data_IF_361158721109
#
_entry.id   IF_361158721109
#
_cell.length_a   1.000
_cell.length_b   1.000
_cell.length_c   1.000
_cell.angle_alpha   90.00
_cell.angle_beta   90.00
_cell.angle_gamma   90.00
#
_symmetry.space_group_name_H-M   'P 1'
#
loop_
_entity.id
_entity.type
_entity.pdbx_description
1 polymer ?
#
# COMPACT_ATOMS: atom_id res chain seq x y z
N UNK A 1 -18.44 -14.44 9.62
CA UNK A 1 -18.39 -12.85 8.72
C UNK A 1 -17.19 -13.47 7.78
N UNK A 2 -17.11 -12.36 6.65
CA UNK A 2 -16.04 -12.72 5.56
C UNK A 2 -15.01 -11.73 6.07
N UNK A 3 -13.98 -12.96 5.82
CA UNK A 3 -12.39 -12.23 6.28
C UNK A 3 -12.11 -10.76 5.41
N UNK A 4 -11.62 -9.62 5.97
CA UNK A 4 -11.27 -8.73 5.15
C UNK A 4 -9.55 -8.94 4.44
N UNK A 5 -9.59 -9.07 3.00
CA UNK A 5 -8.56 -9.14 2.34
C UNK A 5 -7.42 -7.79 2.91
N UNK A 6 -6.28 -8.05 3.45
CA UNK A 6 -5.33 -6.88 3.53
C UNK A 6 -4.67 -6.85 1.73
N UNK A 7 -4.33 -6.07 1.08
CA UNK A 7 -3.25 -6.82 0.29
C UNK A 7 -2.34 -5.46 -0.22
N UNK A 8 -0.55 -5.47 -0.14
CA UNK A 8 0.27 -5.14 -0.10
C UNK A 8 0.80 -5.44 -1.42
N UNK A 9 0.93 -4.38 -2.39
CA UNK A 9 1.55 -4.60 -3.76
C UNK A 9 3.09 -4.21 -3.42
N UNK A 10 3.92 -5.27 -3.53
CA UNK A 10 5.65 -5.22 -3.70
C UNK A 10 6.13 -5.39 -4.97
N UNK A 11 6.76 -4.42 -5.27
CA UNK A 11 7.74 -4.09 -6.57
C UNK A 11 8.74 -4.89 -6.22
N UNK A 12 9.43 -4.91 -7.62
CA UNK A 12 10.88 -5.67 -7.55
C UNK A 12 11.49 -4.38 -6.89
N UNK A 13 12.59 -4.63 -5.84
CA UNK A 13 12.90 -3.50 -4.72
C UNK A 13 12.36 -3.18 -3.64
N UNK A 14 11.17 -3.57 -3.09
CA UNK A 14 10.10 -3.10 -2.36
C UNK A 14 11.24 -3.01 -1.25
N UNK A 15 11.07 -1.99 -0.18
CA UNK A 15 11.26 -1.81 1.03
C UNK A 15 10.79 -3.10 1.73
N UNK A 16 11.20 -3.65 2.23
CA UNK A 16 11.07 -5.29 3.23
C UNK A 16 9.67 -4.43 4.30
N UNK A 17 9.91 -3.72 5.38
CA UNK A 17 9.58 -3.23 6.37
C UNK A 17 8.14 -2.75 5.62
N UNK A 18 8.09 -2.09 4.79
CA UNK A 18 6.95 -1.45 3.97
C UNK A 18 6.09 -2.57 4.11
N UNK A 19 6.15 -3.66 3.18
CA UNK A 19 5.46 -4.53 3.23
C UNK A 19 5.12 -5.60 4.64
N UNK A 20 5.94 -6.08 5.08
CA UNK A 20 5.93 -6.81 6.37
C UNK A 20 5.17 -5.95 7.57
N UNK A 21 5.34 -4.79 7.72
CA UNK A 21 4.95 -4.22 8.91
C UNK A 21 3.75 -4.23 9.16
N UNK A 22 3.11 -3.59 8.37
CA UNK A 22 1.25 -3.35 7.97
C UNK A 22 0.86 -4.84 8.26
N UNK A 23 1.39 -5.86 7.29
CA UNK A 23 0.67 -6.83 7.38
C UNK A 23 0.83 -7.49 8.54
N UNK A 24 1.79 -7.74 9.71
CA UNK A 24 1.76 -8.01 10.90
C UNK A 24 1.20 -7.40 11.85
N UNK A 25 0.44 -6.38 11.70
CA UNK A 25 -0.30 -5.13 12.17
C UNK A 25 -1.77 -6.13 12.26
N UNK A 26 -1.93 -6.39 10.77
CA UNK A 26 -3.49 -6.92 10.75
C UNK A 26 -3.45 -8.42 11.77
N UNK A 27 -2.30 -9.21 10.84
CA UNK A 27 -2.04 -10.28 12.00
C UNK A 27 -2.25 -10.63 13.43
N UNK A 28 -1.45 -9.83 13.90
CA UNK A 28 -1.05 -9.13 15.39
C UNK A 28 -2.80 -9.05 16.10
N UNK A 29 -3.61 -8.03 15.17
CA UNK A 29 -4.96 -7.85 15.25
C UNK A 29 -6.08 -9.27 15.61
N UNK A 30 -5.56 -9.95 14.72
CA UNK A 30 -6.10 -11.55 14.60
C UNK A 30 -5.83 -12.27 15.91
N UNK A 31 -4.25 -12.08 16.20
CA UNK A 31 -4.28 -12.67 17.39
C UNK A 31 -5.08 -12.25 18.52
N UNK A 32 -5.12 -11.34 18.71
CA UNK A 32 -5.52 -10.27 20.08
C UNK A 32 -7.00 -10.79 20.10
N UNK A 33 -7.43 -11.06 19.21
CA UNK A 33 -9.59 -11.08 19.16
C UNK A 33 -9.69 -12.34 19.24
N UNK A 34 -8.55 -13.56 18.92
CA UNK A 34 -8.78 -14.90 18.57
C UNK A 34 -9.53 -15.29 17.68
N UNK A 35 -9.20 -14.49 16.78
CA UNK A 35 -10.80 -14.34 15.45
C UNK A 35 -9.70 -13.93 14.25
N UNK A 36 -10.05 -14.93 13.18
CA UNK A 36 -9.84 -14.53 11.88
C UNK A 36 -10.03 -13.44 11.20
N UNK A 37 -10.60 -11.97 12.02
CA UNK A 37 -10.86 -10.72 11.15
C UNK A 37 -10.11 -10.73 9.71
N UNK A 38 -8.70 -10.58 9.38
CA UNK A 38 -7.85 -10.25 8.15
C UNK A 38 -6.88 -11.48 8.00
N UNK A 39 -7.61 -11.22 6.12
CA UNK A 39 -6.20 -12.03 5.54
C UNK A 39 -5.60 -10.89 4.61
N UNK A 40 -3.65 -10.75 5.42
CA UNK A 40 -3.42 -10.29 5.02
C UNK A 40 -2.44 -11.35 3.79
N UNK A 41 -2.17 -10.25 2.13
CA UNK A 41 -1.73 -11.04 1.47
C UNK A 41 -0.82 -10.26 0.75
N UNK A 42 0.30 -10.48 0.12
CA UNK A 42 1.42 -9.92 -0.86
C UNK A 42 1.26 -9.77 -1.85
N UNK A 43 1.42 -8.73 -2.72
CA UNK A 43 0.98 -9.46 -4.59
C UNK A 43 2.03 -8.45 -5.15
N UNK A 44 2.50 -9.40 -5.75
CA UNK A 44 3.86 -9.06 -6.90
C UNK A 44 3.17 -8.59 -8.24
N UNK A 45 3.96 -8.05 -9.13
CA UNK A 45 3.77 -7.60 -10.18
C UNK A 45 3.50 -8.82 -11.35
N UNK A 46 4.75 -9.03 -11.19
CA UNK A 46 4.73 -10.75 -12.22
C UNK A 46 5.32 -11.87 -11.98
N UNK A 47 6.38 -11.50 -10.84
CA UNK A 47 7.15 -13.17 -10.64
C UNK A 47 6.11 -13.31 -8.64
N UNK A 48 6.10 -14.26 -8.76
CA UNK A 48 5.76 -14.27 -7.12
C UNK A 48 6.94 -14.05 -6.47
N UNK A 49 8.64 -14.47 -6.58
CA UNK A 49 9.51 -14.06 -5.81
C UNK A 49 9.74 -12.86 -5.79
N UNK A 50 9.88 -12.17 -4.76
CA UNK A 50 10.16 -10.55 -4.83
C UNK A 50 11.38 -10.43 -4.28
N UNK A 51 12.74 -9.82 -4.58
CA UNK A 51 13.59 -9.75 -4.16
C UNK A 51 13.57 -7.66 -3.81
N UNK A 52 13.71 -7.91 -2.31
CA UNK A 52 13.74 -6.54 -1.62
C UNK A 52 14.83 -5.90 -1.96
N UNK A 53 14.78 -4.14 -1.27
CA UNK A 53 15.89 -3.58 -1.24
C UNK A 53 17.29 -3.62 -0.64
N UNK A 54 16.92 -4.53 0.41
CA UNK A 54 17.96 -5.42 1.34
C UNK A 54 18.64 -6.34 0.82
N UNK A 55 17.77 -7.22 -0.35
CA UNK A 55 18.30 -8.43 -1.13
C UNK A 55 17.60 -9.25 -0.61
N UNK A 56 16.69 -9.08 0.81
CA UNK A 56 15.60 -10.11 1.41
C UNK A 56 15.05 -10.59 -0.05
N UNK A 57 14.35 -11.92 -0.09
CA UNK A 57 13.87 -12.30 -0.80
C UNK A 57 12.38 -12.77 -0.31
N UNK A 58 11.17 -12.43 -0.60
CA UNK A 58 9.69 -12.51 -0.54
C UNK A 58 9.00 -13.53 -1.08
N UNK A 59 8.05 -14.25 -0.88
CA UNK A 59 6.61 -14.64 -1.89
C UNK A 59 5.69 -14.30 -1.81
N UNK A 60 5.23 -13.80 -3.11
CA UNK A 60 4.18 -13.27 -2.96
C UNK A 60 3.56 -14.27 -2.47
N UNK A 61 1.78 -13.93 -2.24
CA UNK A 61 0.54 -14.99 -2.09
C UNK A 61 0.17 -14.98 -3.79
N UNK A 62 0.22 -13.85 -4.45
CA UNK A 62 -0.50 -13.62 -5.72
C UNK A 62 0.06 -12.81 -6.59
N UNK A 63 0.24 -12.92 -8.17
CA UNK A 63 0.94 -12.28 -8.59
C UNK A 63 -0.31 -10.76 -9.25
N UNK A 64 -0.35 -9.87 -9.87
CA UNK A 64 -1.20 -8.64 -9.94
C UNK A 64 -2.28 -9.54 -10.66
N UNK A 65 -1.77 -10.02 -11.47
CA UNK A 65 -3.24 -10.64 -12.23
C UNK A 65 -4.28 -11.52 -11.80
N UNK A 66 -3.37 -12.46 -10.89
CA UNK A 66 -3.94 -13.52 -10.56
C UNK A 66 -4.83 -12.84 -9.23
N UNK A 67 -4.50 -11.13 -8.39
CA UNK A 67 -4.78 -10.78 -7.58
C UNK A 67 -6.24 -9.54 -8.08
N UNK A 68 -6.39 -10.11 -9.54
CA UNK A 68 -7.55 -9.53 -9.98
C UNK A 68 -8.94 -10.16 -9.58
N UNK A 69 -8.85 -11.61 -8.90
CA UNK A 69 -9.70 -11.91 -9.06
C UNK A 69 -10.36 -12.15 -7.11
N UNK A 70 -9.44 -11.90 -6.22
CA UNK A 70 -9.77 -11.57 -5.24
C UNK A 70 -10.97 -10.40 -4.84
N UNK A 71 -11.50 -10.42 -3.60
CA UNK A 71 -12.36 -9.58 -3.01
C UNK A 71 -11.18 -8.70 -2.41
N UNK A 72 -10.58 -7.81 -2.92
CA UNK A 72 -9.80 -6.94 -2.13
C UNK A 72 -10.61 -5.64 -1.03
N UNK A 73 -10.52 -5.93 0.15
CA UNK A 73 -10.69 -4.52 0.93
C UNK A 73 -9.96 -3.29 1.45
N UNK A 74 -8.63 -3.62 1.48
CA UNK A 74 -7.72 -3.11 1.83
C UNK A 74 -6.83 -2.85 0.91
N UNK A 75 -5.77 -2.41 0.19
CA UNK A 75 -5.09 -2.44 -1.19
C UNK A 75 -4.01 -1.10 -1.20
N UNK A 76 -3.05 -1.71 -0.68
CA UNK A 76 -1.62 -0.39 -0.13
C UNK A 76 -0.72 -1.20 -1.39
N UNK A 77 0.32 -0.12 -1.35
CA UNK A 77 1.51 0.15 -2.18
C UNK A 77 2.91 0.80 -1.79
N UNK A 78 3.55 -0.52 -1.46
CA UNK A 78 4.86 -0.42 -0.96
C UNK A 78 5.93 0.42 -1.82
N UNK A 79 6.49 1.45 -0.68
CA UNK A 79 8.03 1.85 -1.29
C UNK A 79 8.84 1.11 -1.62
N UNK A 80 10.10 1.67 -2.58
CA UNK A 80 11.21 0.85 -2.89
C UNK A 80 11.97 2.34 -2.99
N UNK A 81 13.40 1.96 -3.18
CA UNK A 81 14.07 3.31 -3.25
C UNK A 81 14.23 2.91 -4.72
N UNK A 82 14.25 4.72 -5.25
CA UNK A 82 14.49 5.05 -6.72
C UNK A 82 12.95 4.42 -7.04
N UNK A 83 11.97 4.49 -6.99
CA UNK A 83 10.91 3.63 -7.25
C UNK A 83 10.13 4.64 -8.36
N UNK A 84 10.40 5.70 -8.55
CA UNK A 84 10.19 7.09 -9.48
C UNK A 84 10.49 6.30 -11.01
N UNK A 85 11.38 5.51 -10.76
CA UNK A 85 12.74 4.84 -11.90
C UNK A 85 11.81 3.65 -12.99
N UNK A 86 10.83 2.92 -11.82
CA UNK A 86 9.92 1.95 -12.06
C UNK A 86 8.46 2.62 -13.20
N UNK A 87 9.02 1.55 -14.40
CA UNK A 87 7.44 2.37 -15.39
C UNK A 87 6.59 1.15 -15.58
N UNK A 88 5.54 1.35 -15.10
CA UNK A 88 4.09 0.28 -15.39
C UNK A 88 4.06 0.46 -16.49
N UNK A 89 3.40 -0.88 -17.02
CA UNK A 89 3.35 -0.98 -18.24
C UNK A 89 1.28 -0.86 -18.16
N UNK A 90 0.71 0.08 -19.31
CA UNK A 90 -0.69 -0.02 -19.05
C UNK A 90 -1.50 -0.88 -18.29
N UNK A 91 -1.06 -1.86 -18.82
CA UNK A 91 -2.06 -3.21 -18.13
C UNK A 91 -1.90 -3.28 -16.65
N UNK A 92 -0.49 -2.95 -16.65
CA UNK A 92 -0.29 -2.99 -14.55
C UNK A 92 -1.05 -2.26 -14.54
N UNK A 93 -1.29 -0.58 -14.96
CA UNK A 93 -1.78 0.58 -14.17
C UNK A 93 -2.99 0.21 -14.42
N UNK A 94 -3.88 -0.30 -15.25
CA UNK A 94 -4.83 -0.80 -15.44
C UNK A 94 -5.67 -2.10 -13.79
N UNK A 95 -4.93 -2.58 -13.94
CA UNK A 95 -4.93 -3.89 -12.74
C UNK A 95 -5.10 -3.37 -11.72
N UNK A 96 -3.79 -2.04 -11.28
CA UNK A 96 -3.48 -1.51 -9.99
C UNK A 96 -4.93 -0.64 -9.99
N UNK A 97 -5.41 0.11 -10.96
CA UNK A 97 -6.54 0.80 -11.06
C UNK A 97 -7.80 -0.12 -10.31
N UNK A 98 -7.79 -0.95 -10.81
CA UNK A 98 -9.47 -1.90 -10.68
C UNK A 98 -9.43 -2.29 -9.30
N UNK A 99 -8.04 -2.57 -8.59
CA UNK A 99 -8.14 -3.22 -7.62
C UNK A 99 -8.39 -2.24 -6.36
N UNK A 100 -8.02 -1.00 -6.85
CA UNK A 100 -8.11 -0.12 -5.63
C UNK A 100 -9.52 0.93 -5.64
N UNK A 101 -10.34 0.60 -7.06
CA UNK A 101 -11.52 1.05 -7.46
C UNK A 101 -13.02 -0.02 -7.07
N UNK A 102 -12.37 -1.25 -6.32
CA UNK A 102 -12.70 -2.32 -5.94
C UNK A 102 -12.74 -2.55 -4.48
N UNK A 103 -11.63 -1.80 -4.25
CA UNK A 103 -11.52 -1.80 -2.36
C UNK A 103 -12.59 -1.19 -1.63
N UNK A 104 -12.54 -1.50 -0.40
CA UNK A 104 -13.52 -0.20 0.64
C UNK A 104 -12.25 1.08 0.49
N UNK A 105 -10.79 0.57 0.23
CA UNK A 105 -10.01 2.00 0.66
C UNK A 105 -8.81 1.64 -0.30
N UNK A 106 -7.79 2.46 -0.31
CA UNK A 106 -6.54 1.74 -1.09
C UNK A 106 -5.40 3.53 -0.83
N UNK A 107 -4.23 2.57 -0.80
CA UNK A 107 -3.12 3.80 -1.42
C UNK A 107 -1.65 3.59 -1.06
N UNK A 108 -0.53 4.11 -0.01
CA UNK A 108 0.53 3.85 -0.05
C UNK A 108 1.24 3.99 1.12
N UNK A 109 2.48 3.43 1.20
CA UNK A 109 3.30 3.70 2.57
C UNK A 109 4.66 4.23 1.88
N UNK A 110 5.41 5.29 2.73
CA UNK A 110 6.32 5.91 1.90
C UNK A 110 6.47 6.26 0.25
N UNK A 111 7.78 5.80 -0.23
CA UNK A 111 7.57 6.03 -1.64
C UNK A 111 6.67 5.18 -2.83
N UNK A 112 5.71 4.30 -2.60
CA UNK A 112 4.30 3.64 -2.98
C UNK A 112 3.44 4.43 -3.70
N UNK A 113 3.49 5.85 -3.16
CA UNK A 113 2.79 6.80 -3.42
C UNK A 113 3.25 7.34 -5.25
N UNK A 114 4.17 7.27 -5.65
CA UNK A 114 5.03 6.77 -6.90
C UNK A 114 4.27 6.36 -7.60
N UNK A 115 4.18 4.77 -7.66
CA UNK A 115 3.40 3.94 -8.00
C UNK A 115 2.00 4.19 -7.99
N UNK A 116 1.72 4.92 -7.12
CA UNK A 116 -0.06 4.84 -7.13
C UNK A 116 -0.40 6.35 -7.91
N UNK A 117 0.18 6.96 -8.09
CA UNK A 117 0.33 8.79 -8.83
C UNK A 117 0.14 8.17 -9.92
N UNK A 118 0.84 6.83 -10.88
CA UNK A 118 0.77 6.57 -12.22
C UNK A 118 -0.45 6.48 -12.49
N UNK A 119 -1.58 5.64 -12.16
CA UNK A 119 -2.33 5.51 -11.94
C UNK A 119 -4.07 6.62 -12.35
N UNK A 120 -2.94 7.82 -12.05
CA UNK A 120 -3.98 8.76 -11.64
C UNK A 120 -5.03 8.59 -10.80
N UNK A 121 -5.47 8.60 -9.88
CA UNK A 121 -5.96 7.78 -8.91
C UNK A 121 -5.55 8.91 -7.86
N UNK A 122 -4.43 9.56 -7.69
CA UNK A 122 -4.26 10.73 -6.73
C UNK A 122 -4.54 12.01 -6.89
N UNK A 123 -5.01 12.10 -8.14
CA UNK A 123 -5.26 13.22 -8.69
C UNK A 123 -6.43 14.01 -8.20
N UNK A 124 -5.98 15.89 -7.34
CA UNK A 124 -6.80 16.23 -6.79
C UNK A 124 -6.96 15.70 -5.22
N UNK A 125 -6.26 14.40 -5.04
CA UNK A 125 -6.31 14.15 -3.04
C UNK A 125 -5.29 14.84 -2.81
N UNK A 126 -5.17 14.89 -1.89
CA UNK A 126 -4.51 15.13 -0.10
C UNK A 126 -3.72 13.79 0.16
N UNK A 127 -2.33 13.69 0.10
CA UNK A 127 -1.59 12.74 0.24
C UNK A 127 -0.23 13.03 1.36
N UNK A 128 0.60 11.85 1.29
CA UNK A 128 1.74 11.97 2.24
C UNK A 128 2.28 10.58 1.46
N UNK A 129 4.09 11.33 1.37
CA UNK A 129 5.43 10.49 1.02
C UNK A 129 6.00 10.10 2.12
N UNK A 130 7.31 9.78 1.54
CA UNK A 130 8.24 9.78 2.35
C UNK A 130 8.67 11.23 2.41
N UNK A 131 9.27 11.76 3.44
CA UNK A 131 10.21 13.41 3.22
C UNK A 131 10.52 13.63 2.22
N UNK A 132 12.17 12.78 2.17
CA UNK A 132 13.14 13.25 1.09
C UNK A 132 12.47 13.37 -0.07
N UNK A 133 11.91 12.86 -0.60
CA UNK A 133 10.73 12.32 -2.09
C UNK A 133 9.38 13.07 -2.01
N UNK A 134 9.10 13.76 -1.13
CA UNK A 134 7.65 14.56 -1.46
C UNK A 134 8.10 15.59 -2.36
N UNK A 135 9.25 16.82 -2.44
CA UNK A 135 9.25 17.67 -3.34
C UNK A 135 9.41 17.24 -4.98
N UNK A 136 10.29 16.28 -5.22
CA UNK A 136 9.76 15.53 -6.15
C UNK A 136 8.41 14.63 -7.00
N UNK A 137 7.85 13.65 -5.90
CA UNK A 137 6.23 13.79 -6.52
C UNK A 137 5.68 14.83 -6.65
N UNK A 138 5.87 16.05 -6.28
CA UNK A 138 4.86 17.54 -6.28
C UNK A 138 5.18 17.82 -7.49
N UNK A 139 6.67 17.77 -8.25
CA UNK A 139 7.04 18.40 -9.42
C UNK A 139 6.35 17.05 -10.17
N UNK A 140 6.69 15.99 -10.05
CA UNK A 140 6.68 15.12 -11.38
C UNK A 140 4.41 14.90 -11.47
N UNK A 141 3.93 15.09 -10.53
CA UNK A 141 2.75 15.27 -10.09
C UNK A 141 2.09 16.73 -10.11
N UNK A 142 1.74 17.45 -10.12
CA UNK A 142 1.36 18.85 -9.99
C UNK A 142 0.19 18.96 -9.61
N UNK A 143 -0.94 17.69 -9.71
CA UNK A 143 -2.38 17.76 -9.31
C UNK A 143 -2.25 17.52 -8.14
N UNK A 144 -1.22 16.50 -7.78
CA UNK A 144 -1.54 15.94 -6.16
C UNK A 144 -1.04 16.96 -5.05
N UNK A 145 -1.69 16.90 -4.07
CA UNK A 145 -1.75 18.17 -2.95
C UNK A 145 -0.55 16.85 -2.04
N UNK A 146 0.69 17.36 -2.10
CA UNK A 146 1.76 16.52 -0.92
C UNK A 146 1.98 17.43 0.48
N UNK A 147 1.34 16.77 1.30
CA UNK A 147 1.76 17.38 3.17
C UNK A 147 3.13 16.61 3.11
N UNK A 148 3.79 17.12 3.08
CA UNK A 148 5.59 16.58 3.12
C UNK A 148 5.74 16.72 4.70
N UNK A 149 4.84 17.01 5.26
CA UNK A 149 5.29 17.49 7.03
C UNK A 149 3.72 15.99 7.77
N UNK A 150 2.65 15.85 6.95
CA UNK A 150 2.48 14.55 8.04
C UNK A 150 2.76 12.94 7.64
N UNK A 151 2.79 12.76 8.40
CA UNK A 151 3.46 10.99 8.65
C UNK A 151 2.06 10.31 8.18
N UNK A 152 0.35 10.80 8.07
CA UNK A 152 -0.68 10.35 7.87
C UNK A 152 -1.59 10.93 7.29
N UNK A 153 -1.92 10.49 6.18
CA UNK A 153 -3.08 11.60 5.60
C UNK A 153 -4.38 10.85 5.18
N UNK A 154 -5.47 10.81 5.20
CA UNK A 154 -6.80 10.12 4.77
C UNK A 154 -7.85 10.99 3.87
N UNK A 155 -8.19 11.13 2.82
CA UNK A 155 -8.57 11.60 2.37
C UNK A 155 -9.84 11.04 1.18
N UNK A 156 -10.73 10.96 1.02
CA UNK A 156 -11.98 9.92 0.89
C UNK A 156 -11.42 8.45 1.05
N UNK A 157 -11.66 7.74 0.13
CA UNK A 157 -11.11 6.57 0.30
C UNK A 157 -9.53 6.33 0.49
N UNK A 158 -8.51 7.38 0.13
CA UNK A 158 -7.49 6.87 0.19
C UNK A 158 -6.59 6.89 1.49
N UNK A 159 -6.00 6.50 1.65
CA UNK A 159 -4.65 6.40 2.80
C UNK A 159 -3.19 6.31 2.34
N UNK A 160 -2.70 7.07 3.32
CA UNK A 160 -0.79 7.81 2.84
C UNK A 160 -0.47 7.83 4.21
N UNK A 161 0.88 7.00 4.08
CA UNK A 161 1.97 7.14 5.21
C UNK A 161 3.06 7.27 4.79
N UNK A 162 4.10 8.09 5.61
CA UNK A 162 5.28 9.21 5.47
C UNK A 162 6.32 8.06 5.26
N UNK A 163 6.40 7.32 5.94
CA UNK A 163 7.64 5.47 5.72
C UNK A 163 7.63 5.01 6.72
N UNK A 164 8.77 4.71 6.81
CA UNK A 164 9.08 3.10 7.03
C UNK A 164 8.18 2.56 8.47
N UNK A 165 8.46 3.28 9.62
CA UNK A 165 7.64 3.11 11.07
C UNK A 165 6.16 3.37 10.72
N UNK A 166 6.03 4.60 10.26
CA UNK A 166 4.30 5.45 10.00
C UNK A 166 3.54 4.32 9.40
N UNK A 167 3.95 3.08 8.16
CA UNK A 167 3.36 2.38 7.71
C UNK A 167 2.62 1.09 8.88
N UNK A 168 3.57 1.18 9.62
CA UNK A 168 2.84 0.29 11.29
C UNK A 168 1.43 1.49 11.50
N UNK A 169 1.78 2.50 12.21
CA UNK A 169 0.86 3.37 12.80
C UNK A 169 -0.48 3.65 11.29
N UNK A 170 -0.20 3.57 10.26
CA UNK A 170 -1.37 3.58 9.35
C UNK A 170 -2.01 2.30 9.57
N UNK A 171 -1.56 0.97 9.60
CA UNK A 171 -2.20 -0.46 9.78
C UNK A 171 -3.18 -0.27 10.99
N UNK A 172 -2.65 0.23 12.22
CA UNK A 172 -3.13 0.17 13.48
C UNK A 172 -4.46 1.33 13.18
N UNK A 173 -4.07 2.69 12.44
CA UNK A 173 -5.39 2.94 12.18
C UNK A 173 -6.30 2.55 11.14
N UNK A 174 -6.38 2.00 10.66
CA UNK A 174 -7.25 1.33 10.02
C UNK A 174 -7.86 0.04 10.35
N UNK A 175 -7.18 -0.72 11.41
CA UNK A 175 -7.75 -1.80 12.95
C UNK A 175 -8.81 -0.53 13.39
N UNK A 176 -8.04 0.33 14.04
CA UNK A 176 -9.58 1.19 14.49
C UNK A 176 -10.32 1.63 13.63
N UNK A 177 -10.20 1.78 12.50
CA UNK A 177 -11.20 2.22 11.75
C UNK A 177 -12.23 0.83 11.54
N UNK A 178 -11.94 0.18 11.44
CA UNK A 178 -12.54 -1.22 11.19
C UNK A 178 -13.47 -1.98 12.79
N UNK A 179 -12.89 -2.06 13.78
CA UNK A 179 -13.31 -2.37 14.82
C UNK A 179 -13.58 -1.40 15.92
N UNK A 180 -13.14 0.20 16.11
CA UNK A 180 -13.50 1.27 16.50
C UNK A 180 -12.33 0.65 17.98
N UNK A 181 -11.80 1.96 18.86
CA UNK A 181 -10.52 1.96 19.34
C UNK A 181 -10.58 1.36 20.79
N UNK A 182 -12.25 0.42 20.78
CA UNK A 182 -12.15 -0.39 22.06
C UNK A 182 -12.02 -2.01 21.97
N UNK A 183 -11.67 -2.30 20.41
CA UNK A 183 -11.82 -3.58 19.61
C UNK A 183 -10.24 -4.45 19.66
#
# INVERSE_FOLDING_TARGET
MMKRVIAILAVPGAQLLDVSGPLDVFAEANRQLRRQVYEPVVVSLETLEVASSSGVRLMANYRLEEAQALQVNTFLLAGAPDVWQQSLTETQKGQIRALCENSDRYGSVCTGAFILAQTGLLTQRKITTHWASATRLSADYPQVEVDADALYVADGPVRTAAGVTSGMALAIRLVEEDLGREG
#
